data_IF_386473913777
#
_entry.id   IF_386473913777
#
_cell.length_a   1.000
_cell.length_b   1.000
_cell.length_c   1.000
_cell.angle_alpha   90.00
_cell.angle_beta   90.00
_cell.angle_gamma   90.00
#
_symmetry.space_group_name_H-M   'P 1'
#
loop_
_entity.id
_entity.type
_entity.pdbx_description
1 polymer ?
#
# COMPACT_ATOMS: atom_id res chain seq x y z
N UNK A 1 -13.35 29.97 11.27
CA UNK A 1 -13.70 29.28 9.50
C UNK A 1 -13.37 28.15 9.57
N UNK A 2 -14.12 26.98 8.73
CA UNK A 2 -13.87 25.73 8.76
C UNK A 2 -12.99 25.39 7.48
N UNK A 3 -12.10 24.31 7.38
CA UNK A 3 -11.38 23.61 6.36
C UNK A 3 -12.20 22.06 6.11
N UNK A 4 -12.43 21.66 5.41
CA UNK A 4 -12.59 20.24 5.52
C UNK A 4 -12.20 19.44 4.17
N UNK A 5 -11.75 17.91 4.92
CA UNK A 5 -10.31 17.05 4.09
C UNK A 5 -11.06 16.12 3.83
N UNK A 6 -10.95 15.25 2.74
CA UNK A 6 -11.66 14.11 2.65
C UNK A 6 -10.35 13.34 1.92
N UNK A 7 -10.03 12.12 3.00
CA UNK A 7 -8.92 11.17 2.47
C UNK A 7 -9.38 9.79 1.80
N UNK A 8 -9.04 9.65 0.42
CA UNK A 8 -9.70 7.89 -0.17
C UNK A 8 -8.54 7.65 -0.12
N UNK A 9 -8.71 6.13 0.13
CA UNK A 9 -7.23 5.22 0.43
C UNK A 9 -7.26 4.44 -1.09
N UNK A 10 -6.60 5.45 -2.14
CA UNK A 10 -6.36 4.83 -3.63
C UNK A 10 -4.94 4.42 -3.85
N UNK A 11 -4.39 3.45 -3.63
CA UNK A 11 -3.67 2.76 -3.84
C UNK A 11 -4.23 2.34 -4.97
N UNK A 12 -3.27 2.09 -6.00
CA UNK A 12 -3.75 1.79 -7.46
C UNK A 12 -2.51 1.03 -8.43
N UNK A 13 -2.26 -0.56 -7.73
CA UNK A 13 -1.71 -1.31 -8.58
C UNK A 13 -2.26 -1.55 -9.84
N UNK A 14 -1.25 -0.96 -11.07
CA UNK A 14 -1.97 -1.36 -12.53
C UNK A 14 -0.98 -2.60 -12.72
N UNK A 15 -2.05 -3.98 -12.61
CA UNK A 15 -1.59 -5.25 -13.30
C UNK A 15 -1.02 -5.18 -14.59
N UNK A 16 0.17 -4.82 -14.70
CA UNK A 16 0.57 -5.17 -16.37
C UNK A 16 1.37 -6.45 -15.88
N UNK A 17 0.18 -7.72 -16.49
CA UNK A 17 0.63 -8.61 -17.03
C UNK A 17 1.56 -8.63 -17.95
N UNK A 18 2.70 -8.63 -17.82
CA UNK A 18 4.10 -8.72 -18.95
C UNK A 18 4.18 -9.81 -19.70
N UNK A 19 2.90 -9.93 -20.71
CA UNK A 19 3.02 -10.86 -21.31
C UNK A 19 4.62 -11.51 -22.25
N UNK A 20 5.52 -11.38 -21.65
CA UNK A 20 6.93 -11.67 -22.80
C UNK A 20 6.57 -13.29 -22.55
N UNK A 21 6.55 -13.54 -24.27
CA UNK A 21 6.50 -14.87 -24.48
C UNK A 21 6.95 -16.08 -23.84
N UNK A 22 6.09 -16.35 -22.64
CA UNK A 22 6.96 -17.40 -21.81
C UNK A 22 6.77 -17.41 -20.66
N UNK A 23 5.74 -17.92 -20.00
CA UNK A 23 5.07 -17.75 -18.48
C UNK A 23 6.98 -18.04 -17.97
N UNK A 24 7.87 -17.55 -17.29
CA UNK A 24 9.07 -17.18 -16.97
C UNK A 24 8.97 -18.28 -15.79
N UNK A 25 9.35 -19.65 -15.83
CA UNK A 25 9.07 -20.55 -14.75
C UNK A 25 10.62 -20.53 -14.13
N UNK A 26 10.74 -20.35 -12.71
CA UNK A 26 11.98 -20.81 -12.16
C UNK A 26 12.87 -21.67 -12.44
N UNK A 27 13.93 -21.71 -12.48
CA UNK A 27 14.81 -23.08 -12.00
C UNK A 27 14.22 -24.23 -11.73
N UNK A 28 13.28 -24.01 -10.60
CA UNK A 28 12.31 -25.37 -10.44
C UNK A 28 11.48 -25.74 -11.16
N UNK A 29 10.55 -24.73 -12.20
CA UNK A 29 9.34 -25.16 -13.40
C UNK A 29 7.95 -24.59 -12.59
N UNK A 30 8.60 -23.48 -11.57
CA UNK A 30 7.34 -22.62 -11.15
C UNK A 30 7.26 -21.68 -11.92
N UNK A 31 5.59 -21.04 -11.76
CA UNK A 31 5.13 -19.86 -12.39
C UNK A 31 5.75 -18.62 -11.85
N UNK A 32 6.44 -18.00 -12.44
CA UNK A 32 6.72 -16.26 -11.71
C UNK A 32 5.48 -15.86 -12.72
N UNK A 33 4.65 -14.71 -11.52
CA UNK A 33 4.39 -14.33 -12.13
C UNK A 33 4.86 -12.55 -11.33
N UNK A 34 4.78 -11.45 -12.11
CA UNK A 34 5.50 -10.41 -12.13
C UNK A 34 4.79 -9.46 -12.31
N UNK A 35 4.44 -8.35 -11.45
CA UNK A 35 3.76 -7.28 -10.91
C UNK A 35 4.80 -6.10 -10.26
N UNK A 36 4.23 -5.07 -11.49
CA UNK A 36 4.88 -3.82 -11.28
C UNK A 36 3.79 -2.87 -10.14
N UNK A 37 4.34 -2.38 -8.82
CA UNK A 37 3.64 -1.91 -8.10
C UNK A 37 4.04 -0.13 -8.07
N UNK A 38 2.89 0.79 -7.54
CA UNK A 38 3.71 2.41 -7.34
C UNK A 38 3.73 2.82 -5.63
N UNK A 39 3.81 1.61 -5.20
CA UNK A 39 3.97 1.18 -3.81
C UNK A 39 5.34 1.88 -3.42
N UNK A 40 5.59 3.15 -2.95
CA UNK A 40 7.00 3.59 -3.03
C UNK A 40 7.67 3.54 -1.42
N UNK A 41 6.91 3.23 -0.38
CA UNK A 41 7.11 3.73 1.46
C UNK A 41 7.52 1.78 1.58
N UNK A 42 8.51 1.40 2.01
CA UNK A 42 9.18 0.23 2.06
C UNK A 42 8.19 -0.07 3.32
N UNK A 43 8.20 0.72 4.31
CA UNK A 43 7.27 0.98 5.71
C UNK A 43 6.19 0.52 5.54
N UNK A 44 5.24 1.42 5.15
CA UNK A 44 3.94 1.20 4.53
C UNK A 44 3.89 -0.07 3.54
N UNK A 45 4.83 -0.37 2.43
CA UNK A 45 4.29 -2.06 2.11
C UNK A 45 4.24 -3.32 2.93
N UNK A 46 5.78 -3.33 3.62
CA UNK A 46 5.70 -3.94 4.87
C UNK A 46 4.54 -4.27 5.85
N UNK A 47 3.87 -3.29 6.39
CA UNK A 47 2.58 -2.99 6.97
C UNK A 47 1.33 -3.47 6.25
N UNK A 48 1.36 -3.11 4.93
CA UNK A 48 0.22 -3.85 4.16
C UNK A 48 0.08 -5.15 3.78
N UNK A 49 1.41 -5.90 3.72
CA UNK A 49 1.58 -7.39 3.62
C UNK A 49 1.60 -7.96 5.22
N UNK A 50 1.41 -7.57 6.28
CA UNK A 50 0.93 -7.81 7.40
C UNK A 50 -0.40 -7.67 7.64
N UNK A 51 -1.14 -6.54 6.85
CA UNK A 51 -2.50 -6.66 7.03
C UNK A 51 -3.04 -7.77 6.38
N UNK A 52 -2.62 -8.04 5.36
CA UNK A 52 -3.19 -9.35 4.49
C UNK A 52 -3.10 -10.96 4.67
N UNK A 53 -2.06 -10.68 6.58
CA UNK A 53 -1.98 -11.95 6.77
C UNK A 53 -0.83 -12.35 6.23
N UNK A 54 0.36 -11.89 5.48
CA UNK A 54 1.52 -12.41 5.80
C UNK A 54 2.72 -12.61 6.76
N UNK A 55 3.11 -13.30 6.75
CA UNK A 55 4.76 -13.17 7.24
C UNK A 55 5.47 -11.96 6.48
N UNK A 56 6.10 -11.26 6.92
CA UNK A 56 6.89 -10.41 6.33
C UNK A 56 8.52 -10.03 6.74
N UNK A 57 9.28 -10.18 6.49
CA UNK A 57 10.52 -10.20 6.51
C UNK A 57 11.00 -9.41 5.49
N UNK A 58 11.65 -8.08 6.18
CA UNK A 58 12.54 -6.80 5.30
C UNK A 58 14.05 -6.33 5.07
N UNK A 59 14.60 -6.54 4.13
CA UNK A 59 15.91 -5.98 4.25
C UNK A 59 16.23 -5.06 3.58
N UNK A 60 17.96 -4.58 3.49
CA UNK A 60 17.95 -3.43 2.42
C UNK A 60 17.65 -3.27 1.01
N UNK A 61 16.97 -4.80 0.58
CA UNK A 61 17.61 -4.40 -0.75
C UNK A 61 15.97 -5.32 -1.74
N UNK A 62 15.57 -5.98 -0.24
CA UNK A 62 13.94 -7.31 -0.58
C UNK A 62 13.12 -6.84 0.53
N UNK A 63 11.60 -7.26 0.07
CA UNK A 63 10.36 -7.54 1.22
C UNK A 63 10.43 -8.91 0.67
N UNK A 64 10.18 -9.49 1.73
CA UNK A 64 9.69 -11.06 1.06
C UNK A 64 8.22 -11.32 2.08
N UNK A 65 7.30 -11.71 1.85
CA UNK A 65 6.07 -12.13 2.09
C UNK A 65 5.66 -13.78 1.73
N UNK A 66 5.14 -14.18 3.13
CA UNK A 66 4.86 -15.36 3.22
C UNK A 66 3.22 -15.61 3.04
N UNK A 67 2.48 -16.30 2.67
CA UNK A 67 1.07 -16.96 2.98
C UNK A 67 1.31 -18.25 2.93
N UNK A 68 0.08 -19.32 3.15
CA UNK A 68 0.20 -20.19 3.05
C UNK A 68 0.06 -20.36 1.37
N UNK A 69 0.93 -21.47 1.44
CA UNK A 69 1.26 -21.77 0.05
C UNK A 69 2.00 -20.74 -1.24
N UNK A 70 1.63 -19.88 -1.29
CA UNK A 70 2.60 -18.95 -1.43
C UNK A 70 3.71 -17.74 -0.97
N UNK A 71 4.82 -17.71 -1.94
CA UNK A 71 5.37 -16.58 -1.59
C UNK A 71 6.24 -15.42 -2.25
N UNK A 72 5.62 -14.00 -2.06
CA UNK A 72 6.15 -12.85 -2.87
C UNK A 72 7.14 -12.49 -2.56
N UNK A 73 7.83 -12.17 -3.63
CA UNK A 73 9.73 -11.23 -2.82
C UNK A 73 9.48 -9.96 -4.00
N UNK A 74 9.48 -8.68 -3.17
CA UNK A 74 9.32 -7.41 -3.82
C UNK A 74 10.89 -7.22 -3.74
N UNK A 75 11.36 -6.96 -5.06
CA UNK A 75 12.51 -6.07 -5.19
C UNK A 75 12.25 -4.95 -6.17
N UNK A 76 13.01 -3.73 -5.53
CA UNK A 76 13.01 -2.08 -5.88
C UNK A 76 14.32 -2.43 -6.96
N UNK A 77 13.33 -2.08 -8.35
CA UNK A 77 14.09 -1.20 -9.76
C UNK A 77 14.53 -0.15 -9.64
N UNK A 78 15.84 -0.10 -10.53
CA UNK A 78 16.68 1.04 -10.50
C UNK A 78 15.92 2.27 -10.64
N UNK A 79 14.38 2.64 -11.19
CA UNK A 79 13.71 3.20 -11.64
C UNK A 79 12.66 3.77 -10.02
N UNK A 80 13.22 2.93 -8.90
CA UNK A 80 12.43 3.09 -7.53
C UNK A 80 10.98 2.55 -7.73
N UNK A 81 10.54 1.48 -8.84
CA UNK A 81 9.38 1.26 -8.48
C UNK A 81 9.41 -0.80 -7.65
N UNK A 82 8.83 -0.87 -7.11
CA UNK A 82 8.60 -2.29 -6.66
C UNK A 82 8.36 -3.43 -7.31
N UNK A 83 9.04 -4.17 -8.07
CA UNK A 83 8.52 -5.59 -8.86
C UNK A 83 8.31 -6.31 -7.78
N UNK A 84 7.10 -7.41 -7.65
CA UNK A 84 6.70 -7.86 -6.93
C UNK A 84 6.78 -9.71 -7.91
N UNK A 85 7.69 -10.75 -7.45
CA UNK A 85 7.43 -11.66 -7.52
C UNK A 85 7.21 -13.17 -6.93
N UNK A 86 5.89 -13.74 -7.49
CA UNK A 86 5.00 -14.42 -6.90
C UNK A 86 5.52 -15.95 -7.12
N UNK A 87 5.41 -16.94 -6.40
CA UNK A 87 6.24 -18.41 -6.21
C UNK A 87 5.32 -18.92 -5.64
N UNK A 88 5.33 -20.68 -5.89
CA UNK A 88 4.36 -21.27 -5.38
C UNK A 88 2.86 -21.90 -5.50
N UNK A 89 1.91 -22.03 -4.81
CA UNK A 89 0.41 -22.75 -5.44
C UNK A 89 -0.16 -21.35 -5.88
N UNK A 90 0.38 -20.58 -7.12
CA UNK A 90 -0.02 -19.45 -7.56
C UNK A 90 -0.23 -19.38 -9.03
N UNK A 91 -1.75 -19.74 -9.39
CA UNK A 91 -1.97 -19.31 -10.79
C UNK A 91 -2.04 -17.68 -10.64
N UNK A 92 -2.69 -17.40 -12.01
CA UNK A 92 -2.98 -15.33 -12.59
C UNK A 92 -4.17 -15.24 -11.48
N UNK A 93 -5.04 -15.58 -11.73
CA UNK A 93 -6.25 -15.42 -10.58
C UNK A 93 -5.82 -14.99 -9.26
N UNK A 94 -5.00 -16.09 -8.86
CA UNK A 94 -4.59 -15.93 -6.95
C UNK A 94 -3.68 -14.51 -7.14
N UNK A 95 -2.69 -14.79 -7.79
CA UNK A 95 -1.79 -13.70 -8.30
C UNK A 95 -2.30 -12.54 -8.12
N UNK A 96 -3.44 -11.85 -9.26
CA UNK A 96 -3.84 -10.80 -9.34
C UNK A 96 -4.50 -10.60 -8.14
N UNK A 97 -5.53 -11.68 -7.10
CA UNK A 97 -6.44 -11.20 -6.27
C UNK A 97 -5.59 -10.95 -4.55
N UNK A 98 -3.95 -11.90 -4.79
CA UNK A 98 -2.96 -11.23 -3.81
C UNK A 98 -2.58 -9.72 -3.96
N UNK A 99 -2.46 -9.52 -5.16
CA UNK A 99 -1.93 -8.03 -5.55
C UNK A 99 -2.76 -6.82 -5.43
N UNK A 100 -4.16 -7.13 -5.62
CA UNK A 100 -5.38 -6.63 -5.24
C UNK A 100 -5.62 -6.17 -3.68
N UNK A 101 -5.65 -7.29 -2.60
CA UNK A 101 -5.53 -7.33 -1.57
C UNK A 101 -4.62 -6.34 -1.10
N UNK A 102 -2.88 -6.37 -0.78
CA UNK A 102 -2.03 -5.51 -1.14
C UNK A 102 -2.20 -4.53 -1.39
N UNK A 103 -2.37 -4.21 -2.38
CA UNK A 103 -2.52 -2.41 -2.80
C UNK A 103 -3.74 -1.83 -2.00
N UNK A 104 -5.11 -2.72 -1.39
CA UNK A 104 -5.95 -2.12 -1.00
C UNK A 104 -5.63 -2.08 0.57
N UNK A 105 -4.78 -3.12 1.19
CA UNK A 105 -3.87 -2.51 1.79
C UNK A 105 -2.99 -1.40 2.58
N UNK A 106 -2.45 -1.40 1.76
CA UNK A 106 -1.34 -0.37 1.37
C UNK A 106 -1.90 1.15 1.06
N UNK A 107 -2.98 1.27 0.40
CA UNK A 107 -4.24 2.27 0.53
C UNK A 107 -4.55 2.88 1.94
N UNK A 108 -4.89 2.04 2.37
CA UNK A 108 -5.26 2.22 4.15
C UNK A 108 -4.10 2.50 4.54
N UNK A 109 -2.99 2.02 4.89
CA UNK A 109 -1.60 2.26 5.55
C UNK A 109 -0.97 3.89 5.08
N UNK A 110 -1.46 4.00 3.98
CA UNK A 110 -0.83 6.11 3.18
C UNK A 110 -1.82 5.90 4.10
N UNK A 111 -3.01 5.95 4.31
CA UNK A 111 -4.32 6.99 4.42
C UNK A 111 -4.13 7.28 5.85
N UNK A 112 -3.73 5.82 6.99
CA UNK A 112 -3.50 6.28 8.28
C UNK A 112 -2.38 7.16 8.17
N UNK A 113 -1.16 6.75 7.56
CA UNK A 113 0.18 7.87 7.84
C UNK A 113 -0.16 9.14 7.27
N UNK A 114 -0.83 9.91 6.31
CA UNK A 114 -1.48 10.85 6.39
C UNK A 114 -1.89 11.20 7.32
N UNK A 115 -3.12 10.68 7.62
CA UNK A 115 -4.03 11.33 9.47
C UNK A 115 -3.17 11.72 10.14
N UNK A 116 -2.41 10.73 10.64
CA UNK A 116 -1.53 10.53 11.74
C UNK A 116 -0.02 12.09 11.45
N UNK A 117 -0.25 11.80 9.99
CA UNK A 117 0.49 13.69 9.80
C UNK A 117 -0.05 14.78 10.38
N UNK A 118 -1.14 14.55 9.71
CA UNK A 118 -2.09 15.84 9.54
C UNK A 118 -2.38 16.08 11.36
N UNK A 119 -2.86 14.87 11.97
CA UNK A 119 -3.28 15.58 13.50
C UNK A 119 -1.60 16.28 13.94
N UNK A 120 -0.75 15.87 13.79
CA UNK A 120 0.85 16.26 14.44
C UNK A 120 0.89 17.70 13.59
N UNK A 121 0.46 17.58 12.45
CA UNK A 121 1.09 19.23 12.23
C UNK A 121 0.04 20.42 12.06
N UNK A 122 -1.01 20.08 12.40
CA UNK A 122 -2.45 20.59 12.31
C UNK A 122 -2.17 21.92 13.60
N UNK A 123 -1.38 21.39 14.78
CA UNK A 123 -1.46 22.57 15.75
C UNK A 123 -0.52 23.77 15.63
N UNK A 124 0.43 23.07 14.81
CA UNK A 124 1.36 23.89 14.31
C UNK A 124 1.30 25.39 12.94
N UNK A 125 0.30 24.53 12.23
CA UNK A 125 -0.68 25.63 11.25
C UNK A 125 -1.77 25.98 12.14
N UNK A 126 -2.16 26.33 13.48
CA UNK A 126 -2.97 27.51 13.64
C UNK A 126 -4.50 26.34 13.40
N UNK A 127 -4.42 25.22 13.35
CA UNK A 127 -5.80 24.35 12.66
C UNK A 127 -5.95 23.51 13.94
N UNK A 128 -7.26 23.14 14.16
CA UNK A 128 -7.43 22.47 15.28
C UNK A 128 -8.62 21.37 14.97
N UNK A 129 -8.32 19.81 14.99
CA UNK A 129 -9.54 19.21 14.75
C UNK A 129 -10.38 19.36 15.57
N UNK A 130 -11.86 19.72 14.61
CA UNK A 130 -13.14 19.90 15.39
C UNK A 130 -13.91 18.28 15.14
N UNK A 131 -13.90 17.83 13.85
CA UNK A 131 -13.98 16.42 13.78
C UNK A 131 -13.14 15.68 12.98
N UNK A 132 -13.82 14.50 13.00
CA UNK A 132 -13.04 13.19 12.53
C UNK A 132 -14.26 12.20 12.19
N UNK A 133 -14.53 11.88 10.72
CA UNK A 133 -15.97 10.84 10.70
C UNK A 133 -14.98 9.68 9.49
N UNK A 134 -15.49 8.53 9.30
CA UNK A 134 -15.27 7.31 8.62
C UNK A 134 -16.27 6.97 8.06
N UNK A 135 -16.30 7.24 7.00
CA UNK A 135 -17.48 6.54 6.05
C UNK A 135 -17.83 5.06 5.57
N UNK A 136 -18.72 5.07 4.66
CA UNK A 136 -18.96 3.29 4.50
C UNK A 136 -17.91 2.85 3.53
N UNK A 137 -17.49 3.72 2.58
CA UNK A 137 -16.23 3.39 1.88
C UNK A 137 -15.25 3.30 2.28
N UNK A 138 -15.06 3.96 3.41
CA UNK A 138 -13.72 3.65 4.15
C UNK A 138 -12.86 5.07 3.78
N UNK A 139 -13.17 6.08 3.45
CA UNK A 139 -12.84 7.53 3.64
C UNK A 139 -12.89 7.77 4.36
N UNK A 140 -12.11 8.87 4.72
CA UNK A 140 -11.82 9.71 6.28
C UNK A 140 -11.96 11.07 5.93
N UNK A 141 -12.83 11.71 6.17
CA UNK A 141 -13.58 12.98 6.73
C UNK A 141 -13.08 13.60 7.94
N UNK A 142 -12.17 14.89 7.29
CA UNK A 142 -11.70 15.46 8.86
C UNK A 142 -12.54 17.03 8.63
N UNK A 143 -12.71 17.64 9.43
CA UNK A 143 -13.23 19.29 9.68
C UNK A 143 -12.30 19.45 10.51
N UNK A 144 -11.19 20.86 10.45
CA UNK A 144 -10.76 21.64 10.82
C UNK A 144 -11.18 23.30 11.27
N UNK A 145 -11.06 23.52 12.46
CA UNK A 145 -11.36 24.95 12.72
C UNK A 145 -10.14 25.76 12.67
N UNK A 146 -9.85 27.25 12.07
CA UNK A 146 -8.62 28.17 12.00
C UNK A 146 -8.83 28.67 13.42
N UNK A 147 -7.69 28.51 13.90
CA UNK A 147 -7.77 29.19 15.60
C UNK A 147 -7.18 30.84 14.66
N UNK A 148 -8.47 31.60 14.86
CA UNK A 148 -7.91 33.55 14.07
C UNK A 148 -7.17 33.93 15.30
N UNK A 149 -6.02 34.34 14.36
CA UNK A 149 -5.02 35.03 14.82
C UNK A 149 -6.36 36.33 15.58
N UNK A 150 -6.15 36.48 17.14
CA UNK A 150 -6.43 37.59 17.74
C UNK A 150 -5.71 38.40 17.45
N UNK A 151 -6.52 39.56 16.56
CA UNK A 151 -5.94 40.87 16.26
C UNK A 151 -6.64 41.81 17.20
#
# INVERSE_FOLDING_TARGET
MSISLILLPLAVATVAAAHTAGADRDDQGRTICQVQTRMRDETLLAGALRDTGAVVAADQAAITADWDGVRAEFRRGADGVWTAHLTGDVDEERAVAIVQSVDAAYGRQVQRAVLDRLRAQAPAAGLRLESEQVTEDASVRLVFAVEGRSA
#
